data_IF_882824653282
#
_entry.id   IF_882824653282
#
_cell.length_a   1.000
_cell.length_b   1.000
_cell.length_c   1.000
_cell.angle_alpha   90.00
_cell.angle_beta   90.00
_cell.angle_gamma   90.00
#
_symmetry.space_group_name_H-M   'P 1'
#
loop_
_entity.id
_entity.type
_entity.pdbx_description
1 polymer ?
#
# COMPACT_ATOMS: atom_id res chain seq x y z
N UNK A 1 -6.18 -3.62 -24.84
CA UNK A 1 -4.95 -2.51 -25.00
C UNK A 1 -4.79 -2.14 -23.17
N UNK A 2 -3.16 -2.47 -22.72
CA UNK A 2 -2.78 -2.63 -21.76
C UNK A 2 -3.08 -1.08 -20.90
N UNK A 3 -4.00 -0.74 -20.35
CA UNK A 3 -3.92 1.08 -19.15
C UNK A 3 -2.65 0.85 -18.51
N UNK A 4 -1.95 1.29 -18.50
CA UNK A 4 -1.02 1.94 -17.63
C UNK A 4 -1.29 2.82 -16.28
N UNK A 5 -2.04 1.81 -15.66
CA UNK A 5 -2.44 2.29 -14.08
C UNK A 5 -1.55 2.69 -13.34
N UNK A 6 -1.82 4.47 -12.80
CA UNK A 6 -0.64 5.14 -12.08
C UNK A 6 -1.41 4.13 -10.47
N UNK A 7 -0.41 3.88 -10.10
CA UNK A 7 -0.84 4.11 -7.81
C UNK A 7 -0.51 5.25 -7.62
N UNK A 8 -1.48 5.81 -6.89
CA UNK A 8 -1.34 7.03 -5.99
C UNK A 8 -2.00 6.44 -4.77
N UNK A 9 -1.34 6.53 -3.46
CA UNK A 9 -1.39 6.84 -2.07
C UNK A 9 -1.92 8.34 -1.83
N UNK A 10 -3.72 8.41 -1.23
CA UNK A 10 -3.59 9.58 0.00
C UNK A 10 -2.62 9.18 1.12
N UNK A 11 -3.23 10.63 1.33
CA UNK A 11 -1.79 11.41 2.55
C UNK A 11 -2.07 10.01 3.70
N UNK A 12 -4.00 10.22 3.92
CA UNK A 12 -3.88 9.23 4.88
C UNK A 12 -2.99 7.80 4.77
N UNK A 13 -2.99 7.23 3.98
CA UNK A 13 -2.43 6.02 3.62
C UNK A 13 -0.80 6.03 3.77
N UNK A 14 -0.25 7.10 3.16
CA UNK A 14 1.06 7.50 3.36
C UNK A 14 1.38 7.79 5.08
N UNK A 15 0.43 8.72 5.65
CA UNK A 15 1.11 8.57 7.03
C UNK A 15 0.60 7.01 7.70
N UNK A 16 -0.27 6.51 7.55
CA UNK A 16 -0.29 5.11 8.71
C UNK A 16 0.94 4.17 7.61
N UNK A 17 1.27 4.26 6.59
CA UNK A 17 2.45 3.57 5.93
C UNK A 17 3.37 3.78 6.81
N UNK A 18 3.71 5.17 6.83
CA UNK A 18 5.12 5.66 7.89
C UNK A 18 5.14 5.60 9.56
N UNK A 19 3.99 5.39 9.95
CA UNK A 19 3.92 5.39 11.27
C UNK A 19 3.97 3.43 11.27
N UNK A 20 4.23 2.70 10.50
CA UNK A 20 4.06 1.42 10.67
C UNK A 20 5.83 1.20 10.20
N UNK A 21 6.24 1.72 9.66
CA UNK A 21 7.96 2.07 9.29
C UNK A 21 8.29 2.53 10.64
N UNK A 22 7.81 3.23 11.33
CA UNK A 22 8.47 4.32 12.57
C UNK A 22 8.61 3.08 13.67
N UNK A 23 7.55 2.53 13.59
CA UNK A 23 7.20 1.25 14.96
C UNK A 23 8.62 0.07 14.40
N UNK A 24 8.29 0.00 13.18
CA UNK A 24 9.58 -1.20 12.92
C UNK A 24 10.64 -0.91 13.39
N UNK A 25 11.60 0.42 12.80
CA UNK A 25 12.43 1.58 13.18
C UNK A 25 12.91 0.92 14.52
N UNK A 26 11.84 1.64 15.51
CA UNK A 26 12.32 1.45 17.21
C UNK A 26 12.15 0.30 17.76
N UNK A 27 11.61 -0.87 17.06
CA UNK A 27 11.59 -2.61 17.63
C UNK A 27 12.52 -2.89 17.17
N UNK A 28 13.53 -3.06 15.93
CA UNK A 28 15.10 -3.39 15.47
C UNK A 28 16.21 -2.49 15.67
N UNK A 29 15.56 -1.00 16.17
CA UNK A 29 16.54 -0.19 16.34
C UNK A 29 17.54 0.27 15.02
N UNK A 30 17.10 -0.17 13.80
CA UNK A 30 17.63 -0.10 12.97
C UNK A 30 16.70 0.93 11.67
N UNK A 31 16.97 1.87 11.13
CA UNK A 31 16.71 2.69 9.92
C UNK A 31 16.37 2.31 8.69
N UNK A 32 17.49 1.06 8.28
CA UNK A 32 17.47 0.24 7.29
C UNK A 32 16.66 -0.76 6.99
N UNK A 33 15.96 -1.44 8.39
CA UNK A 33 15.14 -2.04 8.41
C UNK A 33 13.84 -2.02 7.47
N UNK A 34 13.57 -0.62 8.43
CA UNK A 34 12.14 0.25 8.07
C UNK A 34 12.16 0.76 6.60
N UNK A 35 13.41 1.14 6.52
CA UNK A 35 13.57 1.88 4.40
C UNK A 35 13.06 0.25 3.59
N UNK A 36 13.85 -0.59 4.38
CA UNK A 36 13.24 -1.75 3.27
C UNK A 36 11.64 -2.31 3.38
N UNK A 37 11.48 -2.15 4.52
CA UNK A 37 10.00 -2.05 4.73
C UNK A 37 9.45 -1.44 3.66
N UNK A 38 9.26 0.24 3.14
CA UNK A 38 8.65 0.91 3.04
C UNK A 38 8.86 0.51 1.68
N UNK A 39 10.02 0.43 0.88
CA UNK A 39 10.51 0.08 -0.46
C UNK A 39 9.75 -1.03 -1.07
N UNK A 40 9.61 -2.00 -0.13
CA UNK A 40 8.84 -3.46 -0.38
C UNK A 40 7.11 -3.24 -0.42
N UNK A 41 6.82 -2.40 0.64
CA UNK A 41 5.62 -2.29 0.59
C UNK A 41 4.65 -1.05 -0.70
N UNK A 42 5.86 -0.52 -1.12
CA UNK A 42 5.62 0.44 -2.16
C UNK A 42 5.63 -0.60 -3.66
N UNK A 43 6.62 -1.19 -3.18
CA UNK A 43 6.99 -1.93 -4.19
C UNK A 43 5.69 -3.03 -4.88
N UNK A 44 5.28 -3.68 -3.97
CA UNK A 44 4.35 -4.80 -3.88
C UNK A 44 2.70 -3.67 -4.12
N UNK A 45 2.21 -2.86 -3.75
CA UNK A 45 1.53 -2.09 -4.68
C UNK A 45 1.28 -1.65 -5.93
N UNK A 46 2.82 -1.37 -6.19
CA UNK A 46 2.53 -0.89 -8.05
C UNK A 46 2.45 -2.51 -8.20
N UNK A 47 2.09 -3.78 -8.04
CA UNK A 47 1.58 -4.50 -8.66
C UNK A 47 0.11 -4.41 -8.80
N UNK A 48 -0.52 -3.17 -8.68
CA UNK A 48 -2.17 -3.25 -8.45
C UNK A 48 -2.26 -3.06 -9.77
N UNK A 49 -1.26 -2.23 -10.68
CA UNK A 49 -1.19 -1.58 -12.08
C UNK A 49 -1.63 -2.75 -13.15
N UNK A 50 -1.31 -3.82 -12.33
CA UNK A 50 -1.25 -5.20 -13.05
C UNK A 50 -2.85 -5.78 -13.46
N UNK A 51 -3.49 -5.71 -12.46
CA UNK A 51 -4.19 -6.19 -12.15
C UNK A 51 -5.68 -5.68 -12.04
N UNK A 52 -5.47 -3.86 -12.26
CA UNK A 52 -6.71 -2.80 -11.93
C UNK A 52 -7.85 -3.23 -12.65
N UNK A 53 -7.82 -3.86 -14.14
CA UNK A 53 -8.91 -3.93 -14.98
C UNK A 53 -9.92 -4.78 -14.34
N UNK A 54 -9.68 -6.08 -13.47
CA UNK A 54 -10.47 -6.79 -12.77
C UNK A 54 -11.09 -5.99 -11.45
N UNK A 55 -10.81 -4.91 -11.43
CA UNK A 55 -11.35 -4.14 -10.05
C UNK A 55 -11.82 -2.76 -10.18
N UNK A 56 -12.02 -2.40 -11.99
CA UNK A 56 -12.62 -1.52 -12.53
C UNK A 56 -14.26 -1.65 -11.86
N UNK A 57 -14.89 -1.64 -10.71
CA UNK A 57 -16.48 -2.06 -11.09
C UNK A 57 -17.20 -0.55 -9.93
N UNK A 58 -15.91 0.59 -9.81
CA UNK A 58 -16.13 1.30 -8.57
C UNK A 58 -16.20 1.60 -7.22
N UNK A 59 -15.84 0.54 -7.02
CA UNK A 59 -16.07 0.07 -4.99
C UNK A 59 -14.63 -0.12 -4.75
N UNK A 60 -14.57 0.09 -3.58
CA UNK A 60 -13.43 -0.14 -2.75
C UNK A 60 -12.95 -1.85 -2.49
N UNK A 61 -11.25 -2.07 -2.63
CA UNK A 61 -11.52 -3.54 -2.68
C UNK A 61 -9.53 -3.54 -1.59
N UNK A 62 -9.97 -4.69 -1.29
CA UNK A 62 -8.44 -4.67 -0.46
C UNK A 62 -7.30 -6.05 -1.10
N UNK A 63 -6.55 -5.65 -1.41
CA UNK A 63 -5.12 -6.02 -1.67
C UNK A 63 -4.30 -6.52 -0.79
N UNK A 64 -4.27 -7.92 -0.71
CA UNK A 64 -3.39 -8.64 0.13
C UNK A 64 -1.78 -7.82 0.08
N UNK A 65 -1.00 -7.55 0.79
CA UNK A 65 0.79 -7.63 0.68
C UNK A 65 1.28 -8.49 1.32
N UNK A 66 2.56 -8.36 1.57
CA UNK A 66 2.94 -9.37 2.82
C UNK A 66 3.29 -9.24 3.82
N UNK A 67 3.33 -10.12 4.70
CA UNK A 67 3.57 -9.88 5.92
C UNK A 67 1.92 -9.68 6.43
N UNK A 68 1.12 -9.82 6.20
CA UNK A 68 -0.40 -9.77 6.49
C UNK A 68 -0.68 -8.23 6.66
N UNK A 69 0.15 -7.18 5.49
CA UNK A 69 -0.62 -5.85 5.52
C UNK A 69 -1.31 -6.06 4.49
N UNK A 70 -1.96 -5.18 4.35
CA UNK A 70 -2.85 -4.99 2.98
C UNK A 70 -3.17 -3.77 2.46
N UNK A 71 -3.84 -3.23 1.63
CA UNK A 71 -4.21 -1.82 1.50
C UNK A 71 -5.24 -2.11 0.75
N UNK A 72 -6.12 -0.90 1.01
CA UNK A 72 -7.33 -0.64 0.46
C UNK A 72 -7.42 0.36 -0.79
N UNK A 73 -7.95 -0.44 -1.60
CA UNK A 73 -7.81 0.76 -2.98
C UNK A 73 -9.53 0.88 -4.17
N UNK A 74 -9.35 1.86 -4.84
CA UNK A 74 -10.59 2.14 -5.88
C UNK A 74 -9.40 2.34 -6.81
N UNK A 75 -10.27 1.81 -7.80
CA UNK A 75 -9.58 2.16 -9.49
C UNK A 75 -11.03 3.55 -9.76
N UNK A 76 -10.14 4.58 -10.21
CA UNK A 76 -10.88 5.65 -11.01
C UNK A 76 -10.29 6.03 -12.33
N UNK A 77 -11.03 5.95 -13.60
CA UNK A 77 -10.49 5.89 -14.45
C UNK A 77 -8.97 4.97 -14.73
N UNK A 78 -7.96 5.94 -15.41
CA UNK A 78 -6.73 5.56 -15.16
C UNK A 78 -5.71 5.48 -14.40
N UNK A 79 -6.19 5.19 -12.87
CA UNK A 79 -5.46 5.70 -11.78
C UNK A 79 -5.84 4.92 -10.89
N UNK A 80 -5.26 3.95 -9.96
CA UNK A 80 -5.50 3.33 -8.74
C UNK A 80 -5.46 4.11 -7.33
N UNK A 81 -5.93 4.40 -6.56
CA UNK A 81 -6.24 5.44 -5.38
C UNK A 81 -6.23 4.11 -4.18
N UNK A 82 -4.91 4.04 -3.34
CA UNK A 82 -4.82 3.60 -2.90
C UNK A 82 -5.23 4.61 -1.51
N UNK A 83 -6.28 4.21 -0.55
CA UNK A 83 -7.04 4.99 0.37
C UNK A 83 -6.41 5.00 1.81
N UNK A 84 -6.43 3.75 2.50
CA UNK A 84 -6.00 3.25 3.37
C UNK A 84 -4.48 2.51 3.40
N UNK A 85 -3.61 2.62 4.08
CA UNK A 85 -2.78 1.59 4.25
C UNK A 85 -3.11 0.68 5.44
N UNK A 86 -3.46 -0.57 5.61
CA UNK A 86 -3.76 -1.42 6.53
C UNK A 86 -2.58 -2.39 7.11
N UNK A 87 -1.76 -2.24 8.08
CA UNK A 87 -1.03 -2.56 8.83
C UNK A 87 -1.03 -4.29 9.56
N UNK A 88 -0.59 -5.24 9.70
CA UNK A 88 -0.45 -6.10 10.29
C UNK A 88 -0.69 -5.78 12.09
N UNK A 89 -1.13 -5.77 13.10
CA UNK A 89 -1.33 -5.54 14.16
C UNK A 89 -1.26 -4.19 14.61
N UNK A 90 -2.16 -3.83 15.67
CA UNK A 90 -1.65 -2.30 16.24
C UNK A 90 -0.55 -2.50 16.35
N UNK A 91 -0.16 -0.99 16.51
CA UNK A 91 0.74 -0.35 16.54
C UNK A 91 0.79 -0.04 18.57
N UNK A 92 1.56 -0.68 19.46
CA UNK A 92 1.23 -0.86 20.85
C UNK A 92 2.64 0.26 21.24
#
# INVERSE_FOLDING_TARGET
>A
MKQDYIVRWSEMARFQLLDKAEYIRAQANSDEIADKFLDEIVRLAEKLSFIADAYADGRFHVFPLKNGHSVKFLVVGSYIMIAAFLPRGINH
#
